data_IF_585167866240
#
_entry.id   IF_585167866240
#
_cell.length_a   1.000
_cell.length_b   1.000
_cell.length_c   1.000
_cell.angle_alpha   90.00
_cell.angle_beta   90.00
_cell.angle_gamma   90.00
#
_symmetry.space_group_name_H-M   'P 1'
#
loop_
_entity.id
_entity.type
_entity.pdbx_description
1 polymer ?
#
# COMPACT_ATOMS: atom_id res chain seq x y z
N UNK A 1 0.06 23.90 -14.08
CA UNK A 1 -0.12 23.21 -12.79
C UNK A 1 -1.61 23.53 -12.20
N UNK A 2 -2.28 23.19 -12.04
CA UNK A 2 -3.27 23.06 -11.56
C UNK A 2 -3.23 23.39 -9.87
N UNK A 3 -4.42 23.98 -9.50
CA UNK A 3 -4.26 23.69 -7.92
C UNK A 3 -4.20 22.29 -6.81
N UNK A 4 -3.08 21.24 -7.33
CA UNK A 4 -2.85 20.29 -6.58
C UNK A 4 -3.05 20.72 -5.22
N UNK A 5 -3.79 20.37 -4.75
CA UNK A 5 -4.03 20.30 -3.00
C UNK A 5 -2.84 19.26 -2.26
N UNK A 6 -1.45 19.75 -2.42
CA UNK A 6 -0.75 19.22 -1.60
C UNK A 6 -0.82 18.53 -0.11
N UNK A 7 -1.57 17.78 0.11
CA UNK A 7 -1.67 17.03 1.37
C UNK A 7 -0.19 16.51 1.45
N UNK A 8 0.17 16.35 2.67
CA UNK A 8 1.52 16.05 2.82
C UNK A 8 1.49 14.75 2.87
N UNK A 9 0.29 13.80 2.86
CA UNK A 9 0.33 12.63 2.58
C UNK A 9 0.58 12.34 1.27
N UNK A 10 0.97 12.88 -0.25
CA UNK A 10 0.99 12.97 -1.46
C UNK A 10 2.27 12.44 -1.41
N UNK A 11 3.00 11.57 -2.08
CA UNK A 11 4.50 11.14 -3.05
C UNK A 11 4.89 9.70 -2.61
N UNK A 12 6.20 9.81 -2.60
CA UNK A 12 7.24 8.68 -2.55
C UNK A 12 6.79 7.79 -1.03
N UNK A 13 6.40 6.11 -1.12
CA UNK A 13 6.38 5.46 0.10
C UNK A 13 7.47 5.02 0.29
N UNK A 14 7.84 3.98 -0.44
CA UNK A 14 9.11 3.78 -0.22
C UNK A 14 10.11 3.07 -1.73
N UNK A 15 10.56 2.85 -1.85
CA UNK A 15 12.33 2.36 -2.70
C UNK A 15 12.79 1.57 -2.41
N UNK A 16 12.48 0.42 -3.20
CA UNK A 16 13.41 -0.87 -3.06
C UNK A 16 13.92 -1.18 -4.82
N UNK A 17 15.64 -1.53 -3.99
CA UNK A 17 16.52 -1.83 -5.41
C UNK A 17 16.79 -3.27 -5.22
N UNK A 18 16.80 -3.75 -6.81
CA UNK A 18 17.00 -5.41 -6.84
C UNK A 18 17.75 -5.29 -8.00
N UNK A 19 19.34 -5.50 -8.04
CA UNK A 19 20.79 -5.64 -8.72
C UNK A 19 20.44 -4.00 -9.17
N UNK A 20 20.10 -3.63 -10.54
CA UNK A 20 20.37 -2.11 -11.82
C UNK A 20 18.44 -2.26 -11.77
N UNK A 21 17.49 -2.66 -11.17
CA UNK A 21 16.48 -2.27 -11.09
C UNK A 21 15.77 -1.84 -9.61
N UNK A 22 15.30 -0.60 -9.80
CA UNK A 22 15.16 0.36 -9.14
C UNK A 22 13.13 -0.06 -8.89
N UNK A 23 12.34 -0.01 -7.98
CA UNK A 23 11.06 0.02 -8.09
C UNK A 23 10.58 0.90 -6.81
N UNK A 24 9.48 1.61 -7.25
CA UNK A 24 9.14 3.22 -6.26
C UNK A 24 7.62 2.81 -6.39
N UNK A 25 7.28 2.63 -5.33
CA UNK A 25 6.12 3.06 -4.79
C UNK A 25 5.24 4.48 -4.28
N UNK A 26 4.07 4.73 -4.84
CA UNK A 26 4.04 6.27 -4.73
C UNK A 26 2.34 6.62 -4.38
N UNK A 27 1.86 7.37 -4.28
CA UNK A 27 0.15 7.88 -4.02
C UNK A 27 0.26 8.76 -5.47
N UNK A 28 -0.69 8.18 -6.35
CA UNK A 28 -1.28 8.90 -7.10
C UNK A 28 -2.16 9.73 -7.36
N UNK A 29 -2.50 10.43 -8.04
CA UNK A 29 -3.82 11.39 -7.97
C UNK A 29 -4.38 11.50 -9.77
N UNK A 30 -5.81 11.51 -9.41
CA UNK A 30 -5.96 11.19 -10.92
C UNK A 30 -6.96 12.72 -11.07
N UNK A 31 -6.12 13.81 -11.68
CA UNK A 31 -6.73 15.40 -11.85
C UNK A 31 -8.57 15.28 -12.26
N UNK A 32 -8.28 14.36 -13.16
CA UNK A 32 -9.71 14.60 -14.23
C UNK A 32 -10.88 13.64 -13.42
N UNK A 33 -10.22 12.90 -12.52
CA UNK A 33 -11.58 11.68 -11.98
C UNK A 33 -11.76 12.77 -10.86
N UNK A 34 -10.56 13.75 -10.18
CA UNK A 34 -10.83 13.96 -8.75
C UNK A 34 -10.48 12.72 -8.06
N UNK A 35 -9.62 11.86 -7.92
CA UNK A 35 -9.22 10.68 -7.15
C UNK A 35 -8.12 10.27 -6.76
N UNK A 36 -7.47 9.23 -5.92
CA UNK A 36 -6.18 8.91 -5.29
C UNK A 36 -6.31 7.36 -4.89
N UNK A 37 -4.45 6.60 -5.24
CA UNK A 37 -4.50 5.71 -4.74
C UNK A 37 -3.32 5.20 -4.63
N UNK A 38 -2.87 4.15 -4.59
CA UNK A 38 -1.40 3.60 -4.76
C UNK A 38 -0.67 2.87 -6.06
N UNK A 39 0.37 3.38 -6.35
CA UNK A 39 1.04 2.75 -8.11
C UNK A 39 2.16 2.13 -7.40
N UNK A 40 2.85 1.21 -8.17
CA UNK A 40 4.12 0.67 -8.08
C UNK A 40 4.81 1.17 -9.60
N UNK A 41 5.90 1.70 -9.54
CA UNK A 41 6.75 1.97 -10.63
C UNK A 41 7.88 1.13 -10.78
N UNK A 42 8.46 0.75 -11.86
CA UNK A 42 10.10 0.43 -11.79
C UNK A 42 10.40 1.02 -13.32
N UNK A 43 12.12 0.85 -12.82
CA UNK A 43 12.95 1.70 -14.18
C UNK A 43 14.38 0.95 -13.78
N UNK A 44 14.99 0.99 -15.07
CA UNK A 44 16.53 0.49 -14.54
C UNK A 44 17.55 1.46 -14.51
N UNK A 45 18.45 1.28 -13.48
CA UNK A 45 19.68 2.27 -13.23
C UNK A 45 20.98 2.11 -13.68
N UNK A 46 21.00 3.15 -15.02
CA UNK A 46 22.42 2.69 -15.45
C UNK A 46 23.97 2.99 -14.48
N UNK A 47 24.76 2.79 -14.00
CA UNK A 47 25.72 3.36 -13.35
C UNK A 47 27.23 3.47 -14.46
N UNK A 48 26.93 4.70 -14.63
CA UNK A 48 27.88 5.42 -15.14
C UNK A 48 28.71 6.14 -14.20
N UNK A 49 29.62 7.26 -15.02
CA UNK A 49 29.83 8.09 -14.17
C UNK A 49 28.52 8.77 -13.17
N UNK A 50 27.23 9.52 -13.46
CA UNK A 50 26.55 9.86 -12.66
C UNK A 50 25.17 8.25 -12.82
N UNK A 51 24.73 8.60 -11.93
CA UNK A 51 23.01 7.63 -11.75
C UNK A 51 22.44 8.51 -12.77
N UNK A 52 22.04 7.64 -13.51
CA UNK A 52 20.86 7.63 -14.39
C UNK A 52 19.02 6.83 -14.23
N UNK A 53 18.24 7.18 -13.61
CA UNK A 53 17.35 6.50 -13.89
C UNK A 53 16.41 6.75 -15.75
N UNK A 54 16.09 5.57 -15.92
CA UNK A 54 15.28 5.47 -17.15
C UNK A 54 13.93 5.81 -17.39
N UNK A 55 12.88 5.85 -18.48
CA UNK A 55 12.00 5.93 -17.80
C UNK A 55 10.92 5.07 -17.12
N UNK A 56 9.79 5.30 -16.31
CA UNK A 56 8.95 4.46 -14.91
C UNK A 56 8.12 3.90 -16.19
N UNK A 57 8.32 2.36 -16.06
CA UNK A 57 7.04 1.52 -16.36
C UNK A 57 6.36 1.52 -14.83
N UNK A 58 4.68 1.69 -15.15
CA UNK A 58 3.76 0.98 -14.24
C UNK A 58 3.96 -0.15 -14.24
N UNK A 59 3.73 -1.18 -13.07
CA UNK A 59 3.89 -2.04 -13.30
C UNK A 59 2.65 -2.83 -11.93
N UNK A 60 1.90 -2.01 -11.27
CA UNK A 60 0.82 -2.06 -10.45
C UNK A 60 0.05 -0.44 -10.15
N UNK A 61 -1.14 -0.14 -10.16
CA UNK A 61 -1.98 0.85 -9.89
C UNK A 61 -3.50 0.35 -9.20
N UNK A 62 -3.70 0.42 -8.06
CA UNK A 62 -4.83 -0.10 -7.08
C UNK A 62 -6.11 0.15 -8.38
N UNK A 63 -6.93 -0.73 -8.42
CA UNK A 63 -7.93 -0.54 -9.24
C UNK A 63 -9.33 0.34 -9.43
N UNK A 64 -9.63 0.34 -7.91
CA UNK A 64 -10.31 1.25 -7.02
C UNK A 64 -9.78 2.59 -6.88
N UNK A 65 -9.93 3.42 -8.19
CA UNK A 65 -9.74 5.05 -7.55
C UNK A 65 -10.66 5.97 -6.68
N UNK A 66 -9.50 6.37 -5.45
CA UNK A 66 -10.73 6.79 -4.08
C UNK A 66 -10.88 8.19 -4.29
N UNK A 67 -12.34 8.64 -3.79
CA UNK A 67 -12.61 10.04 -3.90
C UNK A 67 -12.42 10.64 -2.78
N UNK A 68 -12.52 11.69 -2.20
CA UNK A 68 -12.55 12.06 -0.93
C UNK A 68 -13.55 11.91 -0.17
N UNK A 69 -14.85 11.90 -1.48
CA UNK A 69 -16.20 11.98 -0.60
C UNK A 69 -16.55 10.76 -0.55
N UNK A 70 -15.67 9.33 -0.20
CA UNK A 70 -16.09 8.12 0.19
C UNK A 70 -15.99 8.77 2.06
N UNK A 71 -15.14 9.45 2.30
CA UNK A 71 -14.95 9.72 3.92
C UNK A 71 -16.48 10.63 4.71
N UNK A 72 -16.96 9.92 5.46
CA UNK A 72 -18.07 10.31 6.16
C UNK A 72 -17.67 11.28 7.32
N UNK A 73 -16.32 11.41 7.97
CA UNK A 73 -15.48 11.90 8.40
C UNK A 73 -14.67 13.25 8.18
N UNK A 74 -14.46 14.27 7.97
CA UNK A 74 -13.06 14.91 7.98
C UNK A 74 -12.11 14.21 8.43
N UNK A 75 -10.93 13.67 7.95
CA UNK A 75 -9.80 13.26 8.28
C UNK A 75 -9.09 13.09 7.08
N UNK A 76 -7.50 13.01 7.03
CA UNK A 76 -6.77 12.82 6.25
C UNK A 76 -6.52 11.62 5.38
N UNK A 77 -7.31 11.28 4.31
CA UNK A 77 -7.67 10.30 3.78
C UNK A 77 -6.57 8.86 3.25
N UNK A 78 -5.59 10.21 3.15
CA UNK A 78 -4.05 9.23 2.63
C UNK A 78 -2.88 8.68 3.73
N UNK A 79 -3.26 9.19 5.19
CA UNK A 79 -2.65 9.12 6.37
C UNK A 79 -2.05 7.22 6.37
N UNK A 80 -3.22 6.78 5.87
CA UNK A 80 -2.95 4.61 5.78
C UNK A 80 -3.19 4.15 4.16
N UNK A 81 -1.54 4.42 4.18
CA UNK A 81 -1.93 4.67 2.36
C UNK A 81 -0.57 3.33 2.01
N UNK A 82 -0.04 2.45 3.48
CA UNK A 82 0.87 1.44 3.57
C UNK A 82 2.05 1.91 1.89
N UNK A 83 2.33 1.31 1.36
CA UNK A 83 3.27 1.16 0.49
C UNK A 83 4.50 0.56 0.47
N UNK A 84 4.81 -0.10 1.26
CA UNK A 84 6.14 -1.12 1.75
C UNK A 84 6.11 -2.04 0.48
N UNK A 85 7.36 -2.46 0.12
CA UNK A 85 8.24 -3.31 -0.86
C UNK A 85 8.43 -4.05 -0.66
N UNK A 86 8.53 -5.36 -1.00
CA UNK A 86 9.81 -6.20 -0.57
C UNK A 86 9.71 -7.58 -1.66
N UNK A 87 11.09 -7.83 -1.91
CA UNK A 87 11.26 -8.99 -3.04
C UNK A 87 10.50 -10.59 -2.12
N UNK A 88 9.66 -11.41 -2.99
CA UNK A 88 9.11 -12.18 -2.10
C UNK A 88 10.14 -13.68 -3.13
N UNK A 89 10.52 -13.49 -4.23
CA UNK A 89 10.73 -14.70 -5.17
C UNK A 89 11.55 -13.77 -6.55
N UNK A 90 11.87 -14.51 -7.58
CA UNK A 90 12.71 -13.56 -8.74
C UNK A 90 11.48 -12.98 -9.33
N UNK A 91 10.50 -13.55 -9.21
CA UNK A 91 9.20 -13.16 -10.44
C UNK A 91 8.06 -12.00 -9.43
N UNK A 92 8.43 -12.24 -8.33
CA UNK A 92 7.23 -12.06 -7.14
C UNK A 92 7.34 -10.22 -5.93
N UNK A 93 6.89 -9.28 -6.40
CA UNK A 93 7.44 -8.56 -4.94
C UNK A 93 6.06 -8.65 -4.09
N UNK A 94 5.91 -8.09 -2.87
CA UNK A 94 5.13 -7.94 -2.27
C UNK A 94 5.07 -6.54 -2.11
N UNK A 95 3.46 -6.13 -1.90
CA UNK A 95 3.24 -4.57 -1.92
C UNK A 95 2.35 -4.56 -0.81
N UNK A 96 2.78 -3.53 0.55
CA UNK A 96 1.47 -3.40 1.44
C UNK A 96 0.66 -2.45 1.05
N UNK A 97 -0.65 -2.64 0.89
CA UNK A 97 -1.71 -1.10 0.76
C UNK A 97 -2.40 -1.07 1.80
N UNK A 98 -2.45 0.55 2.27
CA UNK A 98 -3.42 0.11 3.29
C UNK A 98 -4.43 0.69 3.32
N UNK A 99 -5.64 1.30 4.35
CA UNK A 99 -6.86 1.11 4.24
C UNK A 99 -7.67 2.57 3.40
N UNK A 100 -6.55 3.32 3.88
CA UNK A 100 -6.45 4.68 3.33
C UNK A 100 -8.24 5.20 4.20
N UNK A 101 -8.32 4.78 5.58
CA UNK A 101 -9.06 5.08 6.41
C UNK A 101 -10.54 4.78 5.85
N UNK A 102 -10.76 3.90 4.81
CA UNK A 102 -12.11 3.04 4.59
C UNK A 102 -12.28 1.97 5.78
N UNK A 103 -12.46 2.01 6.64
CA UNK A 103 -12.84 1.37 7.89
C UNK A 103 -14.13 1.14 8.60
N UNK A 104 -14.90 1.50 8.37
CA UNK A 104 -16.76 1.45 8.94
C UNK A 104 -16.37 2.52 9.97
N UNK A 105 -15.30 3.50 10.21
CA UNK A 105 -15.03 4.63 11.61
C UNK A 105 -15.45 5.84 10.44
N UNK A 106 -14.51 5.87 9.77
CA UNK A 106 -14.15 7.11 8.52
C UNK A 106 -14.91 7.16 7.00
N UNK A 107 -15.14 5.34 6.92
CA UNK A 107 -16.05 5.78 5.77
C UNK A 107 -16.91 4.79 6.29
N UNK A 108 -17.93 3.96 5.29
CA UNK A 108 -19.50 3.21 5.10
C UNK A 108 -18.74 1.78 5.46
N UNK A 109 -17.96 1.74 4.55
CA UNK A 109 -16.97 0.56 3.85
C UNK A 109 -16.09 0.11 4.86
N UNK A 110 -15.62 -1.58 4.68
CA UNK A 110 -14.30 -1.59 5.60
C UNK A 110 -13.62 -2.55 4.40
N UNK A 111 -12.51 -1.76 3.77
CA UNK A 111 -11.99 -2.04 2.51
C UNK A 111 -11.20 -3.28 2.79
N UNK A 112 -10.37 -3.01 4.23
CA UNK A 112 -9.47 -4.56 4.27
C UNK A 112 -10.27 -5.63 4.78
N UNK A 113 -11.83 -5.69 4.71
CA UNK A 113 -12.34 -7.16 4.73
C UNK A 113 -13.03 -7.72 3.79
N UNK A 114 -13.30 -6.64 2.61
CA UNK A 114 -13.51 -6.64 0.99
C UNK A 114 -12.87 -6.81 0.28
N UNK A 115 -12.40 -8.56 -0.38
CA UNK A 115 -11.90 -8.97 -1.28
C UNK A 115 -11.72 -8.64 -2.65
N UNK A 116 -12.98 -8.07 -3.20
CA UNK A 116 -12.82 -6.55 -4.21
C UNK A 116 -12.36 -5.91 -4.54
N UNK A 117 -11.43 -5.43 -3.80
CA UNK A 117 -10.61 -4.61 -4.27
C UNK A 117 -9.22 -4.46 -3.15
N UNK A 118 -8.09 -3.48 -3.84
CA UNK A 118 -6.95 -4.11 -3.14
C UNK A 118 -6.03 -3.11 -1.99
N UNK A 119 -7.35 -2.43 -1.14
CA UNK A 119 -7.09 -1.71 0.03
C UNK A 119 -6.86 -2.07 1.59
N UNK A 120 -6.23 -2.10 2.08
CA UNK A 120 -6.24 -2.81 3.56
C UNK A 120 -5.54 -4.27 3.15
N UNK A 121 -4.80 -4.71 2.47
CA UNK A 121 -3.75 -5.92 1.63
C UNK A 121 -2.44 -6.21 2.04
N UNK A 122 -1.69 -6.92 1.84
CA UNK A 122 -0.50 -7.04 1.39
C UNK A 122 -0.54 -8.07 -0.28
N UNK A 123 -0.15 -7.56 -1.17
CA UNK A 123 -0.36 -8.09 -2.35
C UNK A 123 0.83 -8.19 -3.22
N UNK A 124 0.51 -9.58 -3.85
CA UNK A 124 1.67 -10.28 -4.69
C UNK A 124 1.49 -9.40 -5.93
N UNK A 125 2.68 -9.10 -6.54
CA UNK A 125 3.03 -8.57 -7.94
C UNK A 125 3.56 -9.61 -8.99
N UNK A 126 3.21 -9.92 -9.90
CA UNK A 126 3.75 -10.41 -10.89
C UNK A 126 4.44 -10.08 -11.87
N UNK A 127 5.95 -10.01 -11.53
CA UNK A 127 6.94 -8.92 -12.51
C UNK A 127 7.25 -8.90 -14.06
N UNK A 128 6.58 -10.33 -14.62
CA UNK A 128 6.43 -10.73 -15.94
C UNK A 128 5.05 -10.12 -16.33
N UNK A 129 3.67 -10.73 -15.33
CA UNK A 129 2.69 -10.52 -16.10
C UNK A 129 2.27 -9.39 -15.55
N UNK A 130 3.01 -8.48 -14.80
CA UNK A 130 2.11 -7.03 -14.09
C UNK A 130 0.66 -7.42 -13.49
N UNK A 131 0.51 -8.71 -13.36
CA UNK A 131 -1.16 -9.47 -12.68
C UNK A 131 -0.76 -9.40 -10.63
N UNK A 132 -1.98 -9.04 -10.33
CA UNK A 132 -1.35 -8.97 -9.08
C UNK A 132 -2.75 -9.96 -8.31
N UNK A 133 -2.44 -10.17 -7.00
CA UNK A 133 -3.53 -11.28 -6.46
C UNK A 133 -3.10 -10.54 -4.50
N UNK A 134 -4.24 -10.63 -3.93
CA UNK A 134 -4.41 -10.48 -2.60
C UNK A 134 -3.22 -11.95 -1.93
N UNK A 135 -2.27 -11.32 -1.33
CA UNK A 135 -1.45 -12.69 -0.79
C UNK A 135 -2.10 -12.39 1.10
N UNK A 136 -2.85 -11.20 1.69
CA UNK A 136 -3.09 -11.19 2.92
C UNK A 136 -4.18 -10.08 3.15
N UNK A 137 -5.10 -9.96 3.94
CA UNK A 137 -6.10 -9.27 4.04
C UNK A 137 -6.52 -8.52 5.69
N UNK A 138 -7.00 -7.70 5.85
CA UNK A 138 -7.55 -7.22 7.14
C UNK A 138 -6.20 -6.38 8.23
N UNK A 139 -6.09 -5.66 7.09
CA UNK A 139 -4.05 -4.83 7.43
C UNK A 139 -5.32 -3.61 7.42
N UNK A 140 -4.66 -2.71 8.26
CA UNK A 140 -4.80 -0.91 8.22
C UNK A 140 -3.70 -0.55 7.71
N UNK A 141 -2.62 -0.27 8.10
CA UNK A 141 -1.32 0.48 7.60
C UNK A 141 -0.02 -0.25 7.95
N UNK A 142 0.14 -0.77 7.29
CA UNK A 142 1.56 -1.39 7.05
C UNK A 142 2.58 -0.97 6.49
N UNK A 143 3.69 -0.47 7.98
CA UNK A 143 4.61 0.54 7.32
C UNK A 143 6.15 0.13 7.48
N UNK A 144 6.02 -1.36 7.67
CA UNK A 144 7.48 -1.84 7.75
C UNK A 144 7.08 -3.59 6.96
N UNK A 145 7.44 -4.44 6.24
CA UNK A 145 7.49 -5.50 5.56
C UNK A 145 9.13 -6.03 5.09
N UNK A 146 8.82 -7.43 5.58
CA UNK A 146 10.45 -7.85 5.84
C UNK A 146 10.05 -9.50 4.88
N UNK A 147 10.77 -10.34 4.32
CA UNK A 147 10.44 -11.48 3.44
C UNK A 147 12.03 -12.43 3.69
N UNK A 148 12.71 -12.77 4.21
CA UNK A 148 13.21 -13.60 4.13
C UNK A 148 13.26 -14.86 3.24
N UNK A 149 12.12 -15.65 3.09
CA UNK A 149 11.69 -16.58 2.13
C UNK A 149 10.14 -16.21 2.34
N UNK A 150 9.38 -17.53 1.50
CA UNK A 150 8.26 -17.38 1.28
C UNK A 150 7.13 -18.03 2.77
N UNK A 151 8.04 -18.60 3.44
CA UNK A 151 7.38 -19.23 5.14
C UNK A 151 7.73 -17.70 6.14
N UNK A 152 8.91 -16.89 5.72
CA UNK A 152 9.31 -16.21 7.26
C UNK A 152 9.21 -14.44 6.47
N UNK A 153 7.82 -14.48 6.85
CA UNK A 153 7.42 -13.04 6.05
C UNK A 153 6.91 -12.44 7.10
N UNK A 154 7.51 -10.89 7.68
CA UNK A 154 6.83 -10.68 8.67
C UNK A 154 6.47 -8.71 8.47
N UNK A 155 5.79 -8.17 8.94
CA UNK A 155 5.18 -6.94 9.16
C UNK A 155 4.80 -6.06 10.28
N UNK A 156 5.48 -4.69 9.97
CA UNK A 156 4.92 -3.86 11.22
C UNK A 156 3.73 -3.02 10.69
N UNK A 157 2.57 -2.90 11.52
CA UNK A 157 1.56 -2.36 11.38
C UNK A 157 1.26 -1.36 12.52
N UNK A 158 0.42 -0.58 12.15
CA UNK A 158 -0.28 0.83 12.90
C UNK A 158 -1.28 0.68 13.46
N UNK A 159 -1.48 0.41 14.51
CA UNK A 159 -2.83 0.41 15.39
C UNK A 159 -3.60 1.71 14.89
N UNK A 160 -5.27 1.66 15.30
CA UNK A 160 -5.67 3.45 15.85
C UNK A 160 -5.02 3.71 17.13
N UNK A 161 -5.26 4.34 17.95
CA UNK A 161 -5.07 4.57 19.04
C UNK A 161 -4.26 3.92 19.74
N UNK A 162 -2.82 3.84 19.55
CA UNK A 162 -2.07 2.58 20.12
C UNK A 162 -2.08 0.94 19.38
N UNK A 163 -1.88 -0.08 20.44
CA UNK A 163 -2.44 -1.41 19.46
C UNK A 163 -1.49 -1.77 18.25
N UNK A 164 -0.36 -0.92 17.43
CA UNK A 164 0.47 -1.44 16.83
C UNK A 164 1.09 -2.94 16.91
N UNK A 165 1.07 -3.32 15.94
CA UNK A 165 1.32 -4.47 15.58
C UNK A 165 2.71 -5.29 14.74
N UNK A 166 3.28 -6.42 15.52
CA UNK A 166 4.32 -6.98 14.52
C UNK A 166 3.81 -8.37 13.97
N UNK A 167 3.05 -8.53 13.01
CA UNK A 167 2.71 -9.92 12.62
C UNK A 167 3.49 -10.71 11.69
N UNK A 168 3.47 -11.81 11.80
CA UNK A 168 3.82 -12.95 10.97
C UNK A 168 2.74 -13.08 9.85
N UNK A 169 3.43 -13.27 8.69
CA UNK A 169 2.17 -13.45 7.80
C UNK A 169 2.06 -14.44 6.82
N UNK A 170 0.92 -14.81 6.84
CA UNK A 170 1.07 -16.06 5.60
C UNK A 170 -0.54 -16.04 4.50
N UNK A 171 0.04 -16.42 3.38
CA UNK A 171 -0.94 -16.47 2.48
C UNK A 171 -2.49 -16.73 2.67
N UNK A 172 -3.31 -15.52 2.06
CA UNK A 172 -5.04 -16.02 2.98
C UNK A 172 -5.21 -15.70 4.09
N UNK A 173 -4.35 -15.33 4.64
CA UNK A 173 -5.01 -14.92 6.22
C UNK A 173 -5.40 -13.66 6.35
N UNK A 174 -6.69 -13.52 7.39
CA UNK A 174 -7.12 -12.27 8.18
C UNK A 174 -6.31 -11.50 9.10
N UNK A 175 -5.88 -10.86 8.95
CA UNK A 175 -5.22 -9.76 10.27
C UNK A 175 -6.50 -9.23 10.95
N UNK A 176 -7.74 -8.80 10.65
CA UNK A 176 -8.65 -8.31 11.62
C UNK A 176 -9.33 -6.89 11.38
N UNK A 177 -8.15 -6.38 11.02
CA UNK A 177 -8.72 -4.89 10.96
C UNK A 177 -9.65 -4.79 10.31
N UNK A 178 -11.10 -3.98 10.30
CA UNK A 178 -11.44 -3.25 11.55
C UNK A 178 -12.06 -3.94 12.26
N UNK A 179 -11.91 -4.98 12.58
CA UNK A 179 -13.59 -6.04 13.05
C UNK A 179 -12.48 -6.51 14.39
N UNK A 180 -11.47 -6.42 14.50
CA UNK A 180 -10.48 -6.97 15.63
C UNK A 180 -9.32 -5.74 15.70
N UNK A 181 -9.08 -5.52 16.52
CA UNK A 181 -7.55 -4.45 16.84
C UNK A 181 -7.20 -4.71 18.40
N UNK A 182 -5.86 -4.51 18.39
CA UNK A 182 -5.43 -4.26 20.41
C UNK A 182 -5.26 -2.32 20.38
N UNK A 183 -5.52 -2.08 19.66
CA UNK A 183 -5.83 -0.25 19.84
C UNK A 183 -7.38 -0.09 20.32
N UNK A 184 -7.53 0.80 21.05
CA UNK A 184 -8.05 1.71 21.56
C UNK A 184 -9.08 2.62 20.20
N UNK A 185 -10.45 2.54 20.08
CA UNK A 185 -11.26 2.98 19.30
C UNK A 185 -10.43 4.63 19.19
N UNK A 186 -11.32 5.42 17.84
CA UNK A 186 -10.62 6.64 17.80
C UNK A 186 -11.18 7.51 19.66
N UNK A 187 -12.47 7.43 20.03
CA UNK A 187 -13.38 8.41 20.27
C UNK A 187 -13.99 7.10 21.23
N UNK A 188 -13.19 6.22 22.03
CA UNK A 188 -13.28 5.30 23.43
C UNK A 188 -13.28 5.82 24.86
#
# INVERSE_FOLDING_TARGET
YGNIRMNNFFGVKDIFIDNDIIYLSSSYYEIEKDCHGLALYKSSIENNEKLYINEWDEIFKSEKCLKEEIHTKKRMPLASSGGRIVKLDENNLLLSVGDYAVDGYYAKEKFSQDLSNDYGKILQIDLLTKQHEIFSYGHRNVQGLYAENKKNIFATEHGPHGGDELNKIYREKNYGWPLATFGTGYFD
#
